data_IF_039613735475
#
_entry.id   IF_039613735475
#
_cell.length_a   1.000
_cell.length_b   1.000
_cell.length_c   1.000
_cell.angle_alpha   90.00
_cell.angle_beta   90.00
_cell.angle_gamma   90.00
#
_symmetry.space_group_name_H-M   'P 1'
#
loop_
_entity.id
_entity.type
_entity.pdbx_description
1 polymer ?
#
# COMPACT_ATOMS: atom_id res chain seq x y z
N UNK A 1 2.48 -14.77 6.33
CA UNK A 1 2.00 -14.71 5.14
C UNK A 1 2.72 -13.52 4.10
N UNK A 2 2.76 -13.79 2.74
CA UNK A 2 3.80 -12.32 1.80
C UNK A 2 3.65 -11.52 1.92
N UNK A 3 3.99 -10.46 2.63
CA UNK A 3 2.85 -9.09 2.60
C UNK A 3 3.77 -8.12 1.65
N UNK A 4 2.65 -7.47 1.27
CA UNK A 4 2.76 -6.35 0.41
C UNK A 4 4.67 -5.61 0.29
N UNK A 5 5.24 -5.19 -0.81
CA UNK A 5 6.65 -4.54 -0.77
C UNK A 5 6.18 -3.09 -1.64
N UNK A 6 7.02 -2.51 -1.00
CA UNK A 6 6.37 -0.85 -1.19
C UNK A 6 8.23 -0.45 -2.23
N UNK A 7 7.25 0.00 -3.08
CA UNK A 7 9.19 0.81 -3.84
C UNK A 7 8.62 1.89 -4.06
N UNK A 8 9.98 2.92 -3.86
CA UNK A 8 9.50 4.04 -4.61
C UNK A 8 10.12 4.20 -6.50
N UNK A 9 9.44 4.70 -7.03
CA UNK A 9 9.93 5.09 -8.74
C UNK A 9 9.07 6.26 -9.16
N UNK A 10 10.16 6.88 -9.34
CA UNK A 10 10.32 8.57 -9.47
C UNK A 10 9.05 9.26 -8.45
N UNK A 11 8.21 10.06 -8.91
CA UNK A 11 6.72 10.27 -8.01
C UNK A 11 6.07 9.13 -7.61
N UNK A 12 6.47 8.15 -7.52
CA UNK A 12 5.38 7.02 -7.53
C UNK A 12 5.77 6.10 -6.26
N UNK A 13 4.22 5.50 -5.60
CA UNK A 13 5.21 4.09 -4.91
C UNK A 13 4.25 3.01 -5.65
N UNK A 14 5.30 2.11 -6.24
CA UNK A 14 4.90 0.46 -6.78
C UNK A 14 5.07 -0.34 -5.61
N UNK A 15 3.53 -0.18 -5.40
CA UNK A 15 3.25 -2.10 -4.65
C UNK A 15 2.73 -2.92 -4.88
N UNK A 16 3.98 -3.93 -4.61
CA UNK A 16 3.96 -5.25 -5.58
C UNK A 16 3.92 -6.34 -4.14
N UNK A 17 2.96 -7.18 -4.76
CA UNK A 17 1.68 -8.32 -4.54
C UNK A 17 2.18 -9.72 -4.95
N UNK A 18 2.99 -10.62 -3.94
CA UNK A 18 3.89 -11.50 -4.60
C UNK A 18 2.68 -12.69 -4.37
N UNK A 19 1.54 -12.40 -3.48
CA UNK A 19 0.30 -13.43 -3.04
C UNK A 19 -0.59 -14.27 -4.09
N UNK A 20 -0.79 -14.92 -3.24
CA UNK A 20 -1.71 -15.18 -4.83
C UNK A 20 -3.51 -15.01 -4.73
N UNK A 21 -4.11 -13.73 -3.65
CA UNK A 21 -4.55 -13.43 -3.55
C UNK A 21 -5.11 -11.46 -3.67
N UNK A 22 -6.31 -11.06 -4.40
CA UNK A 22 -5.98 -9.74 -4.34
C UNK A 22 -6.35 -9.17 -2.88
N UNK A 23 -5.51 -8.18 -3.13
CA UNK A 23 -5.83 -7.66 -1.53
C UNK A 23 -6.14 -5.43 -1.74
N UNK A 24 -7.04 -5.68 -1.08
CA UNK A 24 -7.84 -4.51 -1.28
C UNK A 24 -7.33 -3.32 0.22
N UNK A 25 -6.93 -1.85 -0.06
CA UNK A 25 -6.64 -1.23 1.13
C UNK A 25 -8.03 -0.94 1.71
N UNK A 26 -8.32 -0.96 3.07
CA UNK A 26 -9.22 -0.16 3.87
C UNK A 26 -8.83 1.32 4.19
N UNK A 27 -7.26 1.31 4.72
CA UNK A 27 -6.82 2.88 5.04
C UNK A 27 -5.05 2.60 4.12
N UNK A 28 -4.95 3.80 3.57
CA UNK A 28 -3.66 3.72 3.11
C UNK A 28 -2.90 5.37 3.72
N UNK A 29 -1.92 5.36 4.05
CA UNK A 29 -0.97 6.69 3.91
C UNK A 29 0.17 6.26 4.16
N UNK A 30 0.63 7.68 3.13
CA UNK A 30 2.32 7.68 3.28
C UNK A 30 2.73 9.37 4.16
N UNK A 31 3.50 8.48 4.99
CA UNK A 31 4.35 10.06 6.08
C UNK A 31 3.14 10.66 6.61
N UNK A 32 2.20 10.02 7.39
CA UNK A 32 0.97 10.62 7.93
C UNK A 32 0.29 11.01 6.77
N UNK A 33 0.33 11.19 5.40
CA UNK A 33 -0.93 11.67 4.73
C UNK A 33 -1.83 10.73 4.26
N UNK A 34 -3.13 10.29 4.45
CA UNK A 34 -4.04 9.64 3.60
C UNK A 34 -4.12 9.87 2.53
N UNK A 35 -3.76 8.78 1.59
CA UNK A 35 -4.41 8.53 0.73
C UNK A 35 -5.61 7.75 -0.04
N UNK A 36 -6.56 8.94 0.05
CA UNK A 36 -8.04 8.71 -0.91
C UNK A 36 -7.92 7.30 -1.57
N UNK A 37 -9.05 6.16 -1.20
CA UNK A 37 -9.16 5.32 -2.62
C UNK A 37 -7.65 4.67 -3.41
N UNK A 38 -6.53 3.79 -2.56
CA UNK A 38 -5.10 3.43 -2.69
C UNK A 38 -5.73 2.26 -3.13
N UNK A 39 -6.90 1.71 -3.12
CA UNK A 39 -7.73 0.64 -3.82
C UNK A 39 -7.39 -0.93 -3.91
N UNK A 40 -7.17 -1.83 -5.11
CA UNK A 40 -6.52 -3.05 -4.91
C UNK A 40 -5.38 -3.39 -5.98
N UNK A 41 -4.60 -4.10 -5.11
CA UNK A 41 -3.41 -4.89 -5.59
C UNK A 41 -3.70 -6.56 -6.11
N UNK A 42 -3.93 -6.71 -7.54
CA UNK A 42 -4.35 -8.38 -7.34
C UNK A 42 -3.49 -8.93 -7.55
N UNK A 43 -3.44 -10.01 -7.29
CA UNK A 43 -2.47 -11.51 -7.49
C UNK A 43 -1.27 -11.60 -8.30
N UNK A 44 -0.18 -11.55 -7.61
CA UNK A 44 0.94 -11.26 -8.11
C UNK A 44 1.23 -9.92 -9.08
N UNK A 45 0.55 -9.33 -8.87
CA UNK A 45 0.48 -8.00 -9.60
C UNK A 45 1.25 -6.79 -8.86
N UNK A 46 0.49 -5.95 -9.22
CA UNK A 46 1.52 -4.82 -9.09
C UNK A 46 0.50 -3.35 -8.76
N UNK A 47 0.47 -2.67 -7.89
CA UNK A 47 -0.19 -1.23 -8.31
C UNK A 47 0.52 0.09 -7.60
N UNK A 48 0.33 1.11 -8.76
CA UNK A 48 0.75 2.45 -8.78
C UNK A 48 0.36 3.45 -8.33
N UNK A 49 0.79 3.99 -6.94
CA UNK A 49 -0.09 4.85 -6.18
C UNK A 49 1.27 6.26 -6.47
N UNK A 50 0.37 6.95 -7.15
CA UNK A 50 0.87 8.89 -7.41
C UNK A 50 1.43 9.52 -5.53
N UNK A 51 2.67 9.71 -5.46
CA UNK A 51 3.20 10.38 -4.16
C UNK A 51 2.41 12.01 -4.05
N UNK A 52 1.94 12.57 -2.93
CA UNK A 52 1.22 13.49 -2.86
C UNK A 52 2.64 14.38 -3.03
N UNK A 53 2.04 15.58 -3.16
CA UNK A 53 3.43 16.52 -2.88
C UNK A 53 4.03 16.69 -1.42
N UNK A 54 5.15 16.93 -1.52
CA UNK A 54 5.82 17.38 -0.11
C UNK A 54 5.97 15.70 0.52
N UNK A 55 5.33 14.41 -0.01
CA UNK A 55 6.21 13.66 0.50
C UNK A 55 7.47 12.93 -0.18
N UNK A 56 8.52 13.81 -0.67
CA UNK A 56 9.62 13.17 -1.03
C UNK A 56 10.54 12.25 -0.53
N UNK A 57 10.36 12.75 0.85
CA UNK A 57 11.26 11.95 1.94
C UNK A 57 10.39 10.80 2.81
N UNK A 58 9.45 10.05 2.17
CA UNK A 58 8.57 8.95 2.55
C UNK A 58 9.78 7.77 2.75
N UNK A 59 9.34 7.11 4.00
CA UNK A 59 10.69 6.10 4.12
C UNK A 59 9.49 5.28 4.28
N UNK A 60 8.37 5.47 5.25
CA UNK A 60 7.14 4.34 5.66
C UNK A 60 5.68 4.50 4.50
N UNK A 61 4.90 3.28 4.97
CA UNK A 61 3.39 3.14 4.44
C UNK A 61 2.75 2.41 5.11
N UNK A 62 1.70 3.46 6.07
CA UNK A 62 0.86 2.90 6.87
C UNK A 62 -0.18 2.31 6.32
N UNK A 63 -0.81 1.24 6.16
CA UNK A 63 -2.11 0.67 5.47
C UNK A 63 -2.50 -0.55 6.77
N UNK A 64 -3.91 -0.76 6.07
CA UNK A 64 -4.69 -2.30 6.42
C UNK A 64 -5.61 -2.48 5.11
N UNK A 65 -6.12 -4.04 5.50
CA UNK A 65 -6.27 -4.42 4.18
C UNK A 65 -8.11 -4.71 4.81
N UNK A 66 -8.68 -5.11 4.00
CA UNK A 66 -10.19 -5.59 3.74
C UNK A 66 -10.29 -7.06 4.17
N UNK A 67 -10.02 -7.54 4.77
CA UNK A 67 -10.68 -9.43 4.99
C UNK A 67 -11.65 -9.84 4.17
N UNK A 68 -11.47 -11.04 4.17
CA UNK A 68 -13.04 -11.64 3.84
C UNK A 68 -13.97 -11.94 4.20
N UNK A 69 -14.53 -11.46 5.59
CA UNK A 69 -15.24 -10.74 6.17
C UNK A 69 -15.60 -9.46 6.28
N UNK A 70 -15.63 -9.05 5.13
CA UNK A 70 -15.56 -7.55 4.85
C UNK A 70 -15.11 -6.44 6.13
N UNK A 71 -14.31 -6.91 6.90
CA UNK A 71 -13.70 -6.17 7.94
C UNK A 71 -11.95 -5.17 7.44
N UNK A 72 -12.01 -4.22 8.26
CA UNK A 72 -10.28 -4.15 8.22
C UNK A 72 -9.70 -5.28 9.23
N UNK A 73 -8.57 -5.42 8.35
CA UNK A 73 -7.26 -6.37 9.38
C UNK A 73 -6.36 -5.17 9.97
N UNK A 74 -5.52 -5.46 11.13
CA UNK A 74 -4.60 -5.00 11.39
C UNK A 74 -3.84 -3.69 10.96
N UNK A 75 -3.92 -2.32 11.09
CA UNK A 75 -2.80 -1.73 10.34
C UNK A 75 -1.37 -2.16 10.43
N UNK A 76 -0.52 -1.79 9.42
CA UNK A 76 0.65 -2.37 9.24
C UNK A 76 1.54 -1.27 8.97
N UNK A 77 2.67 -1.16 9.59
CA UNK A 77 4.06 -0.03 8.64
C UNK A 77 5.07 -1.05 7.72
N UNK A 78 5.03 -0.47 6.76
CA UNK A 78 6.26 -0.91 6.13
C UNK A 78 7.21 0.31 5.58
N UNK A 79 8.60 -0.13 5.47
CA UNK A 79 9.46 0.63 5.02
C UNK A 79 9.10 0.44 3.33
N UNK A 80 9.63 1.68 2.60
CA UNK A 80 9.33 2.35 1.30
C UNK A 80 11.28 1.91 0.44
N UNK A 81 11.27 0.64 -0.20
CA UNK A 81 12.24 0.72 -0.70
C UNK A 81 12.94 1.64 -1.91
#
# INVERSE_FOLDING_TARGET
MKQLRFQRQNNQIVVNNDSAYNLTFNQFSINGQKIERAGMVLAKGKLNINLPAGTGNAHEVKYSIINDFGVAGEMLTKPIN
#
